data_IF_144758566373
#
_entry.id   IF_144758566373
#
_cell.length_a   1.000
_cell.length_b   1.000
_cell.length_c   1.000
_cell.angle_alpha   90.00
_cell.angle_beta   90.00
_cell.angle_gamma   90.00
#
_symmetry.space_group_name_H-M   'P 1'
#
loop_
_entity.id
_entity.type
_entity.pdbx_description
1 polymer ?
#
# COMPACT_ATOMS: atom_id res chain seq x y z
N UNK A 1 -18.48 8.10 0.89
CA UNK A 1 -18.24 8.86 2.15
C UNK A 1 -17.88 10.09 2.43
N UNK A 2 -16.30 10.01 2.08
CA UNK A 2 -15.69 11.33 2.07
C UNK A 2 -16.04 13.03 1.55
N UNK A 3 -16.48 12.60 0.15
CA UNK A 3 -17.19 13.81 -0.26
C UNK A 3 -18.25 13.81 0.39
N UNK A 4 -19.32 13.01 1.00
CA UNK A 4 -20.57 13.93 1.84
C UNK A 4 -19.98 14.10 3.33
N UNK A 5 -19.30 13.91 3.85
CA UNK A 5 -18.77 14.70 4.85
C UNK A 5 -17.53 15.59 4.78
N UNK A 6 -16.66 15.82 3.80
CA UNK A 6 -15.77 16.85 3.34
C UNK A 6 -16.18 17.89 2.69
N UNK A 7 -16.80 17.38 1.38
CA UNK A 7 -17.01 18.22 0.37
C UNK A 7 -16.01 18.44 -0.53
N UNK A 8 -15.95 19.84 -0.56
CA UNK A 8 -14.39 20.30 -1.49
C UNK A 8 -13.73 20.48 -1.38
N UNK A 9 -13.26 20.16 -0.09
CA UNK A 9 -12.00 20.12 0.73
C UNK A 9 -11.47 18.51 0.31
N UNK A 10 -12.00 17.20 0.18
CA UNK A 10 -12.26 16.19 0.04
C UNK A 10 -11.77 16.26 -1.79
N UNK A 11 -12.97 16.69 -2.34
CA UNK A 11 -12.79 16.49 -3.89
C UNK A 11 -11.39 17.25 -4.55
N UNK A 12 -10.93 18.30 -4.18
CA UNK A 12 -9.71 19.20 -4.43
C UNK A 12 -8.50 18.26 -3.87
N UNK A 13 -8.32 17.51 -2.75
CA UNK A 13 -7.31 16.58 -2.32
C UNK A 13 -7.42 15.29 -2.60
N UNK A 14 -8.21 15.07 -3.35
CA UNK A 14 -8.90 13.40 -3.40
C UNK A 14 -7.42 12.66 -4.07
N UNK A 15 -6.59 13.33 -4.38
CA UNK A 15 -5.71 12.70 -4.98
C UNK A 15 -4.15 11.92 -4.06
N UNK A 16 -4.44 12.70 -3.14
CA UNK A 16 -3.33 11.79 -2.28
C UNK A 16 -4.14 10.46 -1.63
N UNK A 17 -5.51 10.65 -1.64
CA UNK A 17 -5.84 9.33 -1.08
C UNK A 17 -6.06 8.07 -2.34
N UNK A 18 -6.29 8.59 -3.67
CA UNK A 18 -6.37 7.85 -4.58
C UNK A 18 -4.93 7.22 -4.49
N UNK A 19 -3.88 7.67 -4.93
CA UNK A 19 -2.09 7.23 -4.96
C UNK A 19 -2.28 6.29 -3.81
N UNK A 20 -2.42 6.62 -2.86
CA UNK A 20 -2.24 5.32 -0.85
C UNK A 20 -3.09 3.92 -1.80
N UNK A 21 -4.02 4.26 -2.30
CA UNK A 21 -5.21 2.89 -2.79
C UNK A 21 -4.44 2.14 -3.96
N UNK A 22 -3.64 3.01 -5.38
CA UNK A 22 -3.18 2.49 -6.08
C UNK A 22 -2.00 1.86 -5.86
N UNK A 23 -0.93 2.47 -4.70
CA UNK A 23 0.35 1.77 -4.22
C UNK A 23 -0.38 0.48 -3.29
N UNK A 24 -0.99 0.41 -2.63
CA UNK A 24 -1.44 -0.40 -1.95
C UNK A 24 -2.02 -1.52 -2.81
N UNK A 25 -2.95 -1.18 -3.94
CA UNK A 25 -2.80 -2.35 -5.18
C UNK A 25 -1.82 -2.55 -5.45
N UNK A 26 -0.97 -1.81 -5.99
CA UNK A 26 0.23 -2.27 -6.23
C UNK A 26 1.31 -3.71 -5.24
N UNK A 27 1.16 -3.23 -4.62
CA UNK A 27 2.04 -4.11 -3.87
C UNK A 27 0.98 -5.57 -3.22
N UNK A 28 -0.04 -5.28 -3.39
CA UNK A 28 -0.66 -6.47 -3.29
C UNK A 28 -0.74 -7.62 -4.30
N UNK A 29 -0.94 -7.06 -5.76
CA UNK A 29 -0.51 -7.24 -7.45
C UNK A 29 0.94 -8.13 -7.43
N UNK A 30 2.17 -7.97 -6.26
CA UNK A 30 3.60 -8.33 -6.68
C UNK A 30 4.65 -7.18 -6.42
N UNK A 31 4.34 -5.85 -6.53
CA UNK A 31 4.84 -5.14 -7.20
C UNK A 31 6.38 -4.53 -5.94
N UNK A 32 6.98 -4.31 -6.45
CA UNK A 32 8.14 -4.33 -5.28
C UNK A 32 7.97 -2.82 -4.61
N UNK A 33 7.78 -2.53 -3.72
CA UNK A 33 6.44 -1.16 -2.99
C UNK A 33 6.93 -1.38 -1.38
N UNK A 34 7.67 -0.82 -0.65
CA UNK A 34 7.81 -0.68 0.64
C UNK A 34 6.87 -0.19 1.26
N UNK A 35 5.80 -1.09 2.04
CA UNK A 35 4.16 -0.85 2.73
C UNK A 35 4.42 0.49 3.57
N UNK A 36 5.75 -0.07 4.43
CA UNK A 36 5.72 1.44 5.67
C UNK A 36 6.34 2.80 4.85
N UNK A 37 7.22 2.85 3.84
CA UNK A 37 7.85 3.90 3.63
C UNK A 37 6.56 4.33 2.36
N UNK A 38 5.52 4.01 1.66
CA UNK A 38 4.39 4.52 1.34
C UNK A 38 3.54 4.90 2.07
N UNK A 39 3.16 4.44 3.22
CA UNK A 39 2.36 4.84 4.49
C UNK A 39 3.26 6.27 5.05
N UNK A 40 3.98 6.18 5.65
CA UNK A 40 4.89 7.24 6.13
C UNK A 40 4.49 8.70 4.92
N UNK A 41 5.01 8.46 3.44
CA UNK A 41 4.85 9.08 2.59
C UNK A 41 3.54 9.80 2.74
N UNK A 42 2.27 8.76 2.22
CA UNK A 42 1.03 9.56 2.04
C UNK A 42 0.16 10.17 3.67
N UNK A 43 1.25 10.17 4.72
CA UNK A 43 0.81 10.76 6.10
C UNK A 43 1.30 12.40 5.95
N UNK A 44 2.81 12.18 5.55
CA UNK A 44 3.63 13.65 5.23
C UNK A 44 2.49 14.48 4.40
N UNK A 45 2.37 13.84 3.10
CA UNK A 45 1.40 14.47 2.40
C UNK A 45 0.42 14.90 2.60
N UNK A 46 -0.10 14.06 3.26
CA UNK A 46 -1.93 14.54 4.11
C UNK A 46 -1.31 15.69 5.13
N UNK A 47 -0.42 15.78 5.90
CA UNK A 47 -0.37 17.06 6.49
C UNK A 47 0.09 18.18 6.13
N UNK A 48 0.63 17.88 5.18
CA UNK A 48 0.97 19.65 4.40
C UNK A 48 0.12 20.27 3.62
N UNK A 49 -0.90 19.41 2.80
CA UNK A 49 -2.01 19.52 2.92
C UNK A 49 -2.94 19.85 3.57
N UNK A 50 -3.20 19.12 4.81
CA UNK A 50 -4.25 19.99 5.90
C UNK A 50 -3.68 21.27 6.40
N UNK A 51 -2.32 21.31 6.76
CA UNK A 51 -1.84 22.41 7.34
C UNK A 51 -2.06 23.85 6.38
N UNK A 52 -1.96 23.70 5.23
CA UNK A 52 -2.35 24.60 4.19
C UNK A 52 -4.17 24.59 4.34
N UNK A 53 -4.86 24.15 4.34
CA UNK A 53 -6.38 23.99 4.31
C UNK A 53 -6.62 24.36 5.27
N UNK A 54 -5.91 24.23 6.89
CA UNK A 54 -6.30 24.91 7.86
C UNK A 54 -6.10 26.52 8.22
N UNK A 55 -5.05 26.86 7.12
CA UNK A 55 -4.39 28.28 7.01
C UNK A 55 -4.26 29.03 6.02
N UNK A 56 -5.45 29.14 5.37
CA UNK A 56 -5.51 29.75 4.04
C UNK A 56 -5.14 30.68 4.00
N UNK A 57 -5.02 31.47 5.09
CA UNK A 57 -4.28 33.31 4.80
C UNK A 57 -2.95 33.26 4.59
N UNK A 58 -2.28 32.11 4.92
CA UNK A 58 -0.85 32.07 4.88
C UNK A 58 -0.33 31.19 3.49
N UNK A 59 0.76 31.96 3.06
CA UNK A 59 1.25 30.68 1.85
C UNK A 59 2.60 30.53 2.10
N UNK A 60 2.67 28.75 2.49
CA UNK A 60 3.99 28.27 3.01
C UNK A 60 4.76 27.64 1.95
N UNK A 61 5.74 28.15 1.92
CA UNK A 61 7.34 27.65 1.06
C UNK A 61 7.29 25.95 0.74
N UNK A 62 7.77 25.13 0.09
CA UNK A 62 7.55 23.59 0.12
C UNK A 62 8.74 23.84 0.96
N UNK A 63 9.87 24.14 1.67
CA UNK A 63 11.13 23.99 2.17
C UNK A 63 10.08 24.19 3.95
N UNK A 64 9.31 25.13 3.82
CA UNK A 64 8.21 25.20 5.26
C UNK A 64 7.65 23.73 5.38
N UNK A 65 6.99 23.30 4.21
CA UNK A 65 6.12 22.26 4.84
C UNK A 65 6.80 21.18 4.89
N UNK A 66 7.88 20.89 4.43
CA UNK A 66 8.86 20.03 4.80
C UNK A 66 9.50 19.80 5.84
N UNK A 67 9.64 20.94 6.68
CA UNK A 67 10.15 21.69 8.10
C UNK A 67 8.91 21.04 8.90
N UNK A 68 7.84 21.16 8.84
CA UNK A 68 6.31 20.69 9.48
C UNK A 68 6.65 19.27 9.54
N UNK A 69 6.67 18.60 8.01
CA UNK A 69 6.53 17.24 7.98
C UNK A 69 8.09 16.53 9.06
N UNK A 70 8.86 16.86 9.59
CA UNK A 70 10.26 16.80 10.21
C UNK A 70 9.11 16.85 11.59
N UNK A 71 8.94 17.27 12.48
CA UNK A 71 8.12 17.61 13.69
C UNK A 71 7.21 16.95 13.44
N UNK A 72 5.95 15.87 13.02
CA UNK A 72 4.83 15.34 13.03
C UNK A 72 5.02 13.96 14.15
N UNK A 73 6.60 13.52 14.43
CA UNK A 73 6.13 12.08 15.31
C UNK A 73 6.10 13.22 16.70
N UNK A 74 6.52 14.48 16.39
CA UNK A 74 6.55 14.83 17.89
C UNK A 74 5.07 15.36 18.46
N UNK A 75 4.76 15.99 17.41
CA UNK A 75 3.40 16.99 17.68
C UNK A 75 2.01 15.67 17.57
N UNK A 76 2.66 14.62 16.69
CA UNK A 76 1.18 13.86 16.51
C UNK A 76 -0.05 14.56 15.62
N UNK A 77 0.23 15.17 14.96
CA UNK A 77 -1.12 15.87 14.61
C UNK A 77 -2.20 15.00 14.05
N UNK A 78 -2.15 13.71 13.50
CA UNK A 78 -3.01 13.06 13.46
C UNK A 78 -3.06 11.51 14.42
N UNK A 79 -2.73 12.12 16.09
CA UNK A 79 -2.74 11.04 17.14
C UNK A 79 -1.82 9.83 17.24
N UNK A 80 -2.07 8.40 17.29
CA UNK A 80 -1.90 7.48 16.96
C UNK A 80 -2.50 6.83 15.68
N UNK A 81 -3.23 7.55 14.90
CA UNK A 81 -4.27 6.66 13.91
C UNK A 81 -2.61 6.36 12.80
N UNK A 82 -1.86 7.06 12.54
CA UNK A 82 -0.79 6.63 11.19
C UNK A 82 -0.12 4.90 12.19
N UNK A 83 0.25 5.64 13.03
CA UNK A 83 1.14 4.38 13.88
C UNK A 83 0.26 2.99 13.49
N UNK A 84 -1.19 2.70 14.44
CA UNK A 84 -1.94 1.82 14.39
C UNK A 84 -2.31 1.63 12.63
N UNK A 85 -2.54 2.31 11.89
CA UNK A 85 -3.24 1.69 10.42
C UNK A 85 -1.73 1.47 10.16
N UNK A 86 -0.69 1.70 10.04
CA UNK A 86 0.36 1.14 9.66
C UNK A 86 0.51 -0.17 10.20
N UNK A 87 0.65 -0.12 11.41
CA UNK A 87 0.63 -2.35 11.61
C UNK A 87 -0.43 -2.52 11.35
N UNK A 88 -1.60 -2.68 11.41
CA UNK A 88 -2.57 -3.22 10.83
C UNK A 88 -2.56 -3.41 9.71
N UNK A 89 -2.77 -2.47 8.08
CA UNK A 89 -2.86 -2.37 7.15
C UNK A 89 -1.31 -3.49 6.66
N UNK A 90 -0.01 -3.25 7.25
CA UNK A 90 1.42 -3.81 6.94
C UNK A 90 1.05 -5.25 6.88
N UNK A 91 0.13 -5.79 8.07
CA UNK A 91 0.23 -7.51 8.51
C UNK A 91 -1.04 -7.81 7.67
N UNK A 92 -2.09 -7.21 7.35
CA UNK A 92 -3.36 -7.11 6.73
C UNK A 92 -2.69 -7.99 5.37
N UNK A 93 -2.06 -6.45 4.57
CA UNK A 93 -1.27 -6.66 2.87
C UNK A 93 -0.27 -7.73 2.93
N UNK A 94 0.50 -8.40 4.29
CA UNK A 94 1.51 -9.18 3.89
C UNK A 94 1.07 -10.71 4.17
N UNK A 95 -0.28 -10.60 4.79
CA UNK A 95 -1.33 -12.12 4.78
C UNK A 95 -1.80 -12.07 3.46
N UNK A 96 -2.09 -11.20 3.33
CA UNK A 96 -3.21 -11.64 1.95
C UNK A 96 -2.09 -11.32 0.49
N UNK A 97 -1.30 -10.98 0.24
CA UNK A 97 -0.10 -11.18 -0.63
C UNK A 97 0.44 -12.68 -0.23
N UNK A 98 1.08 -12.96 0.59
CA UNK A 98 1.86 -14.54 0.79
C UNK A 98 0.52 -15.73 0.39
N UNK A 99 -1.05 -15.41 1.31
CA UNK A 99 -1.89 -16.54 0.86
C UNK A 99 -1.82 -16.70 -0.29
N UNK A 100 -2.63 -15.42 -1.46
CA UNK A 100 -2.66 -15.43 -2.96
C UNK A 100 -1.09 -16.08 -3.78
N UNK A 101 -0.10 -15.41 -3.30
CA UNK A 101 0.74 -16.34 -3.94
C UNK A 101 1.45 -17.67 -3.52
N UNK A 102 1.00 -18.52 -2.08
CA UNK A 102 1.12 -19.69 -2.11
C UNK A 102 0.08 -20.23 -2.52
N UNK A 103 -1.32 -20.28 -3.00
CA UNK A 103 -1.82 -20.91 -3.86
C UNK A 103 -1.88 -20.72 -5.14
N UNK A 104 -1.01 -19.80 -5.67
CA UNK A 104 -0.71 -19.90 -7.09
C UNK A 104 0.32 -20.71 -7.02
N UNK A 105 1.67 -20.71 -6.43
CA UNK A 105 2.61 -21.83 -6.22
C UNK A 105 2.26 -23.05 -6.20
N UNK A 106 1.39 -23.28 -4.73
CA UNK A 106 0.87 -24.72 -4.89
C UNK A 106 0.08 -25.11 -6.20
N UNK A 107 -0.55 -23.95 -6.95
CA UNK A 107 -1.34 -24.76 -8.25
C UNK A 107 -0.26 -24.67 -9.16
N UNK A 108 0.81 -24.32 -9.28
CA UNK A 108 2.02 -24.40 -10.20
C UNK A 108 2.49 -25.91 -10.15
N UNK A 109 2.70 -26.21 -8.58
CA UNK A 109 3.46 -27.35 -8.14
C UNK A 109 2.54 -28.24 -8.63
N UNK A 110 1.34 -29.17 -8.09
CA UNK A 110 0.28 -29.92 -8.60
C UNK A 110 0.40 -30.16 -10.24
N UNK A 111 -0.17 -28.91 -11.11
CA UNK A 111 0.44 -29.23 -12.61
C UNK A 111 1.51 -29.88 -13.00
N UNK A 112 2.48 -29.71 -12.29
CA UNK A 112 4.19 -30.12 -12.98
C UNK A 112 3.79 -31.47 -12.32
N UNK A 113 3.29 -32.13 -11.37
CA UNK A 113 3.55 -33.25 -10.81
C UNK A 113 2.31 -34.21 -11.69
N UNK A 114 1.59 -33.61 -11.83
CA UNK A 114 0.23 -34.57 -12.70
C UNK A 114 0.78 -34.70 -14.17
N UNK A 115 1.41 -33.82 -14.81
CA UNK A 115 1.94 -34.05 -15.77
C UNK A 115 3.09 -34.65 -16.02
N UNK A 116 4.22 -34.85 -15.25
CA UNK A 116 5.08 -35.90 -15.27
C UNK A 116 4.56 -37.33 -14.71
N UNK A 117 3.78 -37.47 -13.88
CA UNK A 117 2.70 -38.81 -13.44
C UNK A 117 1.98 -39.50 -14.96
N UNK A 118 1.37 -38.55 -15.52
CA UNK A 118 1.05 -38.92 -16.97
C UNK A 118 1.79 -39.60 -18.26
N UNK A 119 3.46 -39.33 -17.90
CA UNK A 119 4.94 -39.66 -18.95
C UNK A 119 4.34 -41.18 -19.03
N UNK A 120 3.67 -42.11 -19.83
CA UNK A 120 4.18 -43.38 -19.58
C UNK A 120 5.64 -43.82 -20.07
N UNK A 121 5.86 -45.05 -18.88
CA UNK A 121 7.39 -45.11 -19.07
C UNK A 121 8.12 -45.97 -20.27
N UNK A 122 8.17 -45.53 -21.34
CA UNK A 122 8.69 -45.98 -22.48
C UNK A 122 9.91 -46.94 -21.88
N UNK A 123 9.02 -48.66 -22.09
CA UNK A 123 9.90 -49.49 -22.05
C UNK A 123 10.86 -49.75 -23.17
N UNK A 124 11.92 -49.11 -23.28
CA UNK A 124 13.11 -49.30 -24.10
C UNK A 124 12.84 -51.24 -24.17
N UNK A 125 12.28 -51.67 -24.94
CA UNK A 125 12.88 -53.13 -25.32
C UNK A 125 13.83 -53.29 -25.86
N UNK A 126 15.08 -54.06 -25.13
CA UNK A 126 16.03 -54.91 -25.40
C UNK A 126 15.29 -55.87 -26.33
N UNK A 127 16.37 -55.79 -27.66
CA UNK A 127 16.20 -56.99 -28.63
C UNK A 127 17.60 -56.52 -29.72
#
# INVERSE_FOLDING_TARGET
MFVRTYGMLYMQNSEVFQDLFTELKRYYTGGNVNLEEMLNDFWARLLERMFQLINPQYHFSEDYLECVSKYTDQLKPFGDVPRKLKIQVTRAFIAARTFVQGLTVGREVANRVSKKEGRPYEHTGGR
#
